data_IF_577862900672
#
_entry.id   IF_577862900672
#
_cell.length_a   1.000
_cell.length_b   1.000
_cell.length_c   1.000
_cell.angle_alpha   90.00
_cell.angle_beta   90.00
_cell.angle_gamma   90.00
#
_symmetry.space_group_name_H-M   'P 1'
#
loop_
_entity.id
_entity.type
_entity.pdbx_description
1 polymer ?
#
# COMPACT_ATOMS: atom_id res chain seq x y z
N UNK A 1 1.52 35.17 33.69
CA UNK A 1 1.25 34.39 32.80
C UNK A 1 -0.15 33.84 32.66
N UNK A 2 -1.08 34.78 31.50
CA UNK A 2 -2.22 34.53 31.81
C UNK A 2 -2.59 33.30 30.86
N UNK A 3 -3.82 32.22 31.57
CA UNK A 3 -4.24 30.86 31.32
C UNK A 3 -4.63 31.17 30.13
N UNK A 4 -4.86 32.22 29.31
CA UNK A 4 -4.86 32.28 27.62
C UNK A 4 -3.54 31.85 26.81
N UNK A 5 -2.45 32.89 27.44
CA UNK A 5 -1.22 31.92 26.82
C UNK A 5 -0.56 30.88 26.76
N UNK A 6 -0.96 30.22 28.32
CA UNK A 6 -0.95 28.80 28.56
C UNK A 6 -1.23 27.36 27.77
N UNK A 7 -2.51 27.68 27.44
CA UNK A 7 -3.88 27.00 26.58
C UNK A 7 -3.28 27.25 25.14
N UNK A 8 -2.98 28.64 24.47
CA UNK A 8 -1.99 28.68 23.06
C UNK A 8 -1.05 27.69 23.18
N UNK A 9 -0.15 27.67 24.22
CA UNK A 9 0.98 26.97 24.45
C UNK A 9 1.26 25.57 24.01
N UNK A 10 -0.34 25.22 25.24
CA UNK A 10 -0.69 24.01 24.96
C UNK A 10 -0.92 23.43 23.62
N UNK A 11 -1.76 24.15 23.43
CA UNK A 11 -2.29 24.01 21.85
C UNK A 11 -1.59 23.75 20.59
N UNK A 12 -0.60 24.29 20.86
CA UNK A 12 0.71 24.88 19.86
C UNK A 12 1.81 23.09 19.88
N UNK A 13 1.95 23.16 21.34
CA UNK A 13 2.95 22.24 21.59
C UNK A 13 1.84 20.36 21.24
N UNK A 14 0.67 20.33 20.91
CA UNK A 14 -0.35 19.67 21.02
C UNK A 14 0.46 18.85 19.31
N UNK A 15 -0.11 20.56 18.65
CA UNK A 15 0.35 20.53 17.26
C UNK A 15 2.02 20.23 16.31
N UNK A 16 2.51 20.21 17.47
CA UNK A 16 3.91 20.04 17.62
C UNK A 16 4.51 18.87 17.70
N UNK A 17 3.56 17.87 18.66
CA UNK A 17 3.61 16.44 18.60
C UNK A 17 2.74 15.70 18.03
N UNK A 18 2.07 15.78 17.21
CA UNK A 18 1.31 15.27 16.51
C UNK A 18 2.04 14.86 15.24
N UNK A 19 3.54 14.27 15.62
CA UNK A 19 3.83 13.61 14.38
C UNK A 19 3.14 12.16 13.68
N UNK A 20 2.60 12.29 12.79
CA UNK A 20 1.51 11.04 12.08
C UNK A 20 2.64 10.70 11.14
N UNK A 21 3.73 10.49 11.54
CA UNK A 21 4.82 9.50 10.82
C UNK A 21 4.78 8.04 11.31
N UNK A 22 3.80 7.63 10.69
CA UNK A 22 3.89 5.74 10.68
C UNK A 22 3.46 5.59 9.47
N UNK A 23 4.61 6.01 8.24
CA UNK A 23 4.65 5.72 6.90
C UNK A 23 5.42 4.08 6.87
N UNK A 24 4.58 3.37 7.17
CA UNK A 24 5.24 1.73 6.68
C UNK A 24 4.58 1.54 5.31
N UNK A 25 4.96 2.71 4.51
CA UNK A 25 4.96 2.63 3.27
C UNK A 25 6.84 1.71 2.87
N UNK A 26 6.37 0.85 3.05
CA UNK A 26 7.18 0.27 2.40
C UNK A 26 7.66 0.28 0.45
N UNK A 27 8.09 1.34 0.24
CA UNK A 27 8.03 1.62 -0.99
C UNK A 27 9.04 0.39 -2.01
N UNK A 28 8.00 -0.72 -1.86
CA UNK A 28 8.32 -1.73 -2.49
C UNK A 28 8.12 -1.04 -4.29
N UNK A 29 9.11 -1.10 -4.89
CA UNK A 29 9.16 -0.95 -6.51
C UNK A 29 8.15 -2.29 -7.47
N UNK A 30 7.22 -1.70 -8.19
CA UNK A 30 6.01 -2.18 -8.89
C UNK A 30 6.68 -3.41 -9.62
N UNK A 31 6.14 -4.17 -9.65
CA UNK A 31 6.17 -5.22 -10.56
C UNK A 31 6.99 -6.74 -9.86
N UNK A 32 7.47 -6.20 -8.56
CA UNK A 32 8.20 -7.39 -7.58
C UNK A 32 7.31 -8.30 -7.31
N UNK A 33 7.97 -9.54 -7.41
CA UNK A 33 7.12 -10.36 -6.51
C UNK A 33 7.86 -10.47 -4.87
N UNK A 34 6.17 -10.51 -3.81
CA UNK A 34 6.29 -10.47 -2.60
C UNK A 34 7.70 -11.23 -1.90
N UNK A 35 7.92 -12.70 -2.33
CA UNK A 35 8.82 -13.06 -2.36
C UNK A 35 10.31 -12.55 -2.21
N UNK A 36 10.54 -12.44 -3.02
CA UNK A 36 11.36 -11.48 -3.90
C UNK A 36 11.71 -10.03 -2.81
N UNK A 37 10.68 -9.08 -2.19
CA UNK A 37 10.64 -7.79 -1.56
C UNK A 37 11.92 -7.54 -0.58
N UNK A 38 12.81 -8.78 -0.25
CA UNK A 38 13.62 -8.61 0.82
C UNK A 38 14.95 -8.60 -0.10
N UNK A 39 15.12 -8.90 -1.26
CA UNK A 39 16.25 -9.18 -2.09
C UNK A 39 16.11 -7.50 -2.67
N UNK A 40 15.64 -7.05 -3.02
CA UNK A 40 15.53 -5.45 -3.49
C UNK A 40 15.27 -4.44 -2.45
N UNK A 41 15.45 -5.00 -0.99
CA UNK A 41 15.69 -4.01 -0.12
C UNK A 41 17.25 -3.62 0.05
N UNK A 42 18.20 -4.16 -0.36
CA UNK A 42 19.53 -3.52 -0.41
C UNK A 42 19.80 -2.32 -0.94
N UNK A 43 20.57 -1.47 -0.58
CA UNK A 43 21.04 -0.12 -1.63
C UNK A 43 21.84 -0.83 -2.50
N UNK A 44 22.68 -1.92 -2.59
CA UNK A 44 23.33 -2.42 -3.76
C UNK A 44 23.11 -3.99 -4.01
N UNK A 45 22.54 -3.92 -5.48
CA UNK A 45 21.54 -5.39 -5.47
C UNK A 45 22.41 -5.93 -6.72
N UNK A 46 22.65 -7.32 -7.00
CA UNK A 46 23.35 -7.95 -8.02
C UNK A 46 22.06 -8.27 -8.72
N UNK A 47 22.76 -8.52 -10.02
CA UNK A 47 22.02 -9.19 -10.87
C UNK A 47 21.63 -10.84 -10.92
N UNK A 48 20.71 -11.42 -10.64
CA UNK A 48 20.21 -12.68 -10.21
C UNK A 48 21.33 -13.11 -11.35
N UNK A 49 21.63 -13.39 -12.36
CA UNK A 49 22.53 -13.65 -13.34
C UNK A 49 24.34 -13.64 -12.87
N UNK A 50 23.95 -12.71 -12.13
CA UNK A 50 25.32 -12.43 -11.11
C UNK A 50 26.80 -11.92 -12.36
N UNK A 51 25.97 -11.17 -13.54
CA UNK A 51 26.93 -10.27 -14.37
C UNK A 51 27.78 -9.17 -13.84
N UNK A 52 26.08 -8.54 -13.27
CA UNK A 52 26.93 -7.17 -12.29
C UNK A 52 26.11 -6.44 -11.32
N UNK A 53 26.68 -5.56 -10.54
CA UNK A 53 25.59 -4.71 -9.15
C UNK A 53 25.16 -3.55 -9.51
N UNK A 54 23.87 -2.93 -9.57
CA UNK A 54 23.78 -1.77 -9.35
C UNK A 54 23.21 -1.17 -7.82
N UNK A 55 22.99 -0.01 -7.58
CA UNK A 55 22.36 1.07 -7.05
C UNK A 55 20.40 1.31 -6.78
N UNK A 56 20.20 0.87 -6.31
CA UNK A 56 18.20 1.06 -5.44
C UNK A 56 17.66 2.15 -6.07
N UNK A 57 18.66 3.13 -6.54
CA UNK A 57 18.09 4.28 -7.79
C UNK A 57 17.73 3.65 -9.02
N UNK A 58 18.56 2.46 -9.63
CA UNK A 58 18.64 1.86 -11.23
C UNK A 58 16.75 1.10 -11.10
N UNK A 59 16.31 0.86 -9.56
CA UNK A 59 15.28 -0.39 -10.34
C UNK A 59 14.41 0.76 -10.95
N UNK A 60 13.56 0.28 -11.86
CA UNK A 60 12.45 0.77 -12.87
C UNK A 60 13.13 1.96 -13.46
N UNK A 61 14.02 2.28 -13.27
CA UNK A 61 14.70 3.86 -14.16
C UNK A 61 14.59 4.05 -15.89
N UNK A 62 14.16 2.62 -16.35
CA UNK A 62 13.21 2.84 -17.81
C UNK A 62 14.99 2.06 -18.17
N UNK A 63 16.06 1.81 -17.90
CA UNK A 63 17.13 1.39 -18.77
C UNK A 63 17.48 -0.07 -18.22
N UNK A 64 17.50 -0.80 -19.19
CA UNK A 64 17.81 -2.15 -19.43
C UNK A 64 19.68 -2.28 -18.61
N UNK A 65 19.39 -2.93 -17.70
CA UNK A 65 21.31 -2.56 -16.99
C UNK A 65 21.24 -3.97 -16.73
N UNK A 66 20.32 -4.97 -16.14
CA UNK A 66 20.99 -6.36 -16.27
C UNK A 66 20.35 -7.48 -17.72
N UNK A 67 21.53 -8.14 -17.84
CA UNK A 67 20.67 -9.05 -19.12
C UNK A 67 19.56 -10.01 -18.61
N UNK A 68 18.91 -10.19 -17.47
CA UNK A 68 18.61 -10.92 -17.02
C UNK A 68 16.98 -10.04 -16.86
N UNK A 69 17.38 -9.02 -16.68
CA UNK A 69 15.83 -7.74 -16.50
C UNK A 69 15.96 -7.85 -14.58
N UNK A 70 16.62 -8.01 -14.15
CA UNK A 70 16.20 -8.23 -12.40
C UNK A 70 16.53 -6.27 -12.00
N UNK A 71 16.56 -5.45 -12.80
CA UNK A 71 16.60 -4.20 -12.66
C UNK A 71 15.39 -3.41 -13.11
N UNK A 72 14.27 -4.55 -14.51
CA UNK A 72 13.45 -3.24 -14.70
C UNK A 72 12.09 -4.68 -14.25
N UNK A 73 12.07 -4.91 -12.80
CA UNK A 73 10.85 -5.80 -12.43
C UNK A 73 9.37 -4.91 -13.09
N UNK A 74 9.27 -4.13 -12.98
CA UNK A 74 8.16 -3.04 -13.00
C UNK A 74 8.29 -2.18 -14.10
N UNK A 75 9.14 -2.45 -15.43
CA UNK A 75 8.69 -1.17 -16.59
C UNK A 75 9.33 -2.53 -17.62
N UNK A 76 8.86 -1.80 -19.12
CA UNK A 76 9.21 -2.63 -20.49
C UNK A 76 10.21 -2.61 -20.73
N UNK A 77 11.65 -1.94 -19.97
CA UNK A 77 12.87 -1.47 -20.95
C UNK A 77 13.71 -3.35 -20.92
N UNK A 78 13.80 -3.92 -19.89
CA UNK A 78 14.28 -5.19 -20.26
C UNK A 78 13.66 -6.28 -20.74
N UNK A 79 14.06 -6.95 -22.03
CA UNK A 79 13.53 -8.01 -22.55
C UNK A 79 12.92 -8.79 -22.28
N UNK A 80 13.86 -9.58 -21.22
CA UNK A 80 13.69 -10.38 -20.07
C UNK A 80 13.24 -10.62 -18.80
N UNK A 81 12.44 -9.67 -18.44
CA UNK A 81 12.05 -9.05 -17.16
C UNK A 81 10.57 -9.49 -17.03
N UNK A 82 10.21 -10.18 -15.96
CA UNK A 82 8.68 -10.36 -15.58
C UNK A 82 7.88 -9.13 -14.74
N UNK A 83 7.37 -9.12 -15.16
CA UNK A 83 5.73 -8.09 -14.19
C UNK A 83 5.07 -9.03 -13.23
N UNK A 84 5.31 -8.58 -11.82
CA UNK A 84 4.05 -9.58 -11.07
C UNK A 84 3.19 -8.49 -10.89
N UNK A 85 1.81 -9.40 -11.53
CA UNK A 85 0.70 -8.65 -11.25
C UNK A 85 0.25 -9.41 -9.50
N UNK A 86 -0.09 -8.39 -8.87
CA UNK A 86 -0.42 -8.67 -7.35
C UNK A 86 -1.96 -9.44 -7.37
N UNK A 87 -3.13 -8.69 -7.99
CA UNK A 87 -4.23 -9.14 -8.41
C UNK A 87 -4.72 -9.27 -6.97
N UNK A 88 -4.88 -8.42 -6.17
CA UNK A 88 -5.37 -8.64 -4.96
C UNK A 88 -6.84 -9.44 -4.71
N UNK A 89 -7.01 -10.15 -3.47
CA UNK A 89 -8.10 -10.73 -3.47
C UNK A 89 -8.34 -11.99 -4.45
N UNK A 90 -7.28 -11.97 -6.11
CA UNK A 90 -7.63 -13.08 -6.85
C UNK A 90 -6.64 -13.95 -7.31
N UNK A 91 -6.19 -14.31 -8.43
CA UNK A 91 -4.98 -14.83 -8.64
C UNK A 91 -4.05 -13.93 -9.20
N UNK A 92 -2.82 -14.04 -8.52
CA UNK A 92 -1.73 -13.34 -9.24
C UNK A 92 -0.88 -14.17 -10.15
N UNK A 93 -0.52 -12.96 -11.03
CA UNK A 93 0.31 -14.10 -12.10
C UNK A 93 1.07 -13.02 -13.13
N UNK A 94 2.25 -13.22 -13.38
CA UNK A 94 3.43 -12.64 -14.30
C UNK A 94 2.81 -12.34 -15.99
N UNK A 95 3.66 -11.69 -15.83
CA UNK A 95 3.41 -11.10 -17.41
C UNK A 95 4.83 -10.48 -17.58
N UNK A 96 5.47 -11.37 -19.31
CA UNK A 96 6.57 -10.37 -19.94
C UNK A 96 6.30 -8.84 -19.38
N UNK A 97 7.26 -8.05 -19.42
CA UNK A 97 7.76 -6.66 -19.80
C UNK A 97 7.45 -5.79 -20.71
N UNK A 98 6.80 -6.48 -21.59
CA UNK A 98 6.82 -5.90 -23.11
C UNK A 98 5.18 -5.60 -22.87
N UNK A 99 4.16 -5.80 -21.96
CA UNK A 99 2.70 -5.68 -21.83
C UNK A 99 3.10 -4.24 -20.85
N UNK A 100 4.23 -3.97 -20.19
CA UNK A 100 4.11 -2.99 -19.08
C UNK A 100 4.03 -1.52 -19.43
N UNK A 101 2.87 -0.54 -19.44
CA UNK A 101 2.45 0.15 -20.15
C UNK A 101 2.24 0.03 -22.22
N UNK A 102 1.78 -0.70 -22.04
CA UNK A 102 1.64 -1.43 -23.44
C UNK A 102 0.04 -0.88 -24.27
N UNK A 103 -0.47 0.17 -23.37
CA UNK A 103 -1.87 0.36 -23.64
C UNK A 103 -2.98 -0.71 -23.81
N UNK A 104 -3.20 -2.30 -22.64
CA UNK A 104 -3.93 -2.84 -23.15
C UNK A 104 -3.81 -3.51 -21.59
N UNK A 105 -4.58 -3.39 -20.75
CA UNK A 105 -5.14 -3.80 -19.52
C UNK A 105 -5.22 -5.46 -19.67
N UNK A 106 -3.79 -5.99 -18.70
CA UNK A 106 -3.27 -7.60 -18.97
C UNK A 106 -3.61 -7.65 -17.66
N UNK A 107 -2.96 -7.09 -16.41
CA UNK A 107 -3.29 -7.32 -14.84
C UNK A 107 -5.30 -6.83 -14.78
N UNK A 108 -5.82 -7.80 -13.91
CA UNK A 108 -7.34 -7.71 -13.08
C UNK A 108 -6.83 -6.44 -12.54
N UNK A 109 -5.81 -5.69 -11.86
CA UNK A 109 -5.88 -4.60 -11.43
C UNK A 109 -5.61 -3.77 -11.85
N UNK A 110 -5.24 -3.67 -13.00
CA UNK A 110 -4.98 -2.42 -13.70
C UNK A 110 -3.41 -2.37 -13.36
N UNK A 111 -2.63 -2.91 -12.95
CA UNK A 111 -1.39 -2.32 -12.25
C UNK A 111 -0.19 -2.63 -13.26
N UNK A 112 -0.54 -3.18 -14.57
CA UNK A 112 0.63 -3.03 -15.63
C UNK A 112 0.41 -1.61 -16.48
N UNK A 113 -0.60 -1.05 -16.48
CA UNK A 113 -0.86 0.33 -17.03
C UNK A 113 -1.06 1.47 -15.98
N UNK A 114 0.35 1.65 -15.62
CA UNK A 114 0.21 3.07 -14.23
C UNK A 114 1.11 4.30 -15.02
N UNK A 115 1.44 4.65 -16.39
CA UNK A 115 1.95 6.01 -16.59
C UNK A 115 0.88 6.69 -17.06
N UNK A 116 -0.60 6.42 -16.91
CA UNK A 116 -1.56 7.22 -16.66
C UNK A 116 -2.61 7.35 -18.64
N UNK A 117 -1.51 6.84 -19.43
CA UNK A 117 -1.94 6.54 -21.25
C UNK A 117 -3.20 6.07 -20.91
N UNK A 118 -3.78 4.96 -20.65
CA UNK A 118 -4.78 4.80 -20.42
C UNK A 118 -5.45 4.31 -19.25
N UNK A 119 -6.84 3.81 -18.68
CA UNK A 119 -7.28 3.71 -17.33
C UNK A 119 -8.10 2.87 -17.46
N UNK A 120 -6.95 1.43 -16.50
CA UNK A 120 -7.12 -0.14 -16.59
C UNK A 120 -8.24 -0.30 -15.15
N UNK A 121 -9.47 -0.18 -15.18
CA UNK A 121 -10.37 -0.27 -13.99
C UNK A 121 -9.89 -1.54 -13.32
N UNK A 122 -10.43 -2.24 -11.54
CA UNK A 122 -10.04 -3.27 -11.40
C UNK A 122 -11.22 -4.41 -11.22
N UNK A 123 -11.16 -5.31 -11.91
CA UNK A 123 -11.69 -6.42 -12.76
C UNK A 123 -11.39 -7.70 -11.97
N UNK A 124 -10.54 -7.68 -10.87
CA UNK A 124 -10.18 -8.74 -9.91
C UNK A 124 -11.52 -9.38 -9.49
N UNK A 125 -11.35 -10.76 -9.79
CA UNK A 125 -12.52 -11.78 -8.75
C UNK A 125 -12.12 -12.51 -7.52
N UNK A 126 -12.99 -12.02 -7.01
CA UNK A 126 -12.21 -12.70 -5.27
C UNK A 126 -12.37 -14.62 -5.36
N UNK A 127 -11.15 -15.01 -4.86
CA UNK A 127 -11.30 -16.58 -5.00
C UNK A 127 -10.77 -17.18 -6.53
N UNK A 128 -10.59 -16.16 -6.98
CA UNK A 128 -9.95 -16.58 -8.01
C UNK A 128 -10.73 -17.66 -8.94
N UNK A 129 -9.94 -18.00 -10.33
CA UNK A 129 -9.92 -19.17 -11.01
C UNK A 129 -9.44 -20.42 -10.24
N UNK A 130 -10.08 -21.00 -9.50
CA UNK A 130 -9.21 -22.29 -9.13
C UNK A 130 -8.59 -23.32 -9.58
N UNK A 131 -8.27 -23.05 -10.48
CA UNK A 131 -7.13 -23.91 -11.71
C UNK A 131 -5.97 -22.90 -11.57
N UNK A 132 -4.82 -23.24 -10.72
CA UNK A 132 -3.54 -23.08 -11.08
C UNK A 132 -3.21 -24.49 -11.30
N UNK A 133 -3.29 -24.71 -13.04
CA UNK A 133 -2.17 -25.49 -13.38
C UNK A 133 -1.16 -24.80 -13.79
N UNK A 134 -0.05 -25.30 -12.85
CA UNK A 134 1.36 -25.56 -13.29
C UNK A 134 1.73 -25.68 -15.04
N UNK A 135 1.31 -24.51 -15.63
CA UNK A 135 2.16 -24.29 -17.19
C UNK A 135 3.34 -24.63 -17.41
N UNK A 136 4.32 -25.80 -17.22
CA UNK A 136 5.44 -26.26 -18.11
C UNK A 136 5.17 -25.54 -19.07
N UNK A 137 6.36 -24.88 -19.14
CA UNK A 137 6.95 -24.42 -20.48
C UNK A 137 7.13 -25.22 -21.67
N UNK A 138 5.71 -25.35 -22.36
CA UNK A 138 6.01 -26.68 -23.35
C UNK A 138 4.75 -26.76 -24.37
N UNK A 139 5.53 -26.26 -25.28
CA UNK A 139 4.31 -25.66 -26.81
C UNK A 139 3.33 -26.89 -26.84
N UNK A 140 2.20 -26.88 -27.35
CA UNK A 140 1.29 -27.00 -28.34
C UNK A 140 -0.07 -26.79 -28.53
N UNK A 141 -0.21 -26.01 -29.99
CA UNK A 141 -1.12 -25.21 -30.41
C UNK A 141 -2.86 -26.47 -30.75
N UNK A 142 -3.60 -25.98 -29.60
CA UNK A 142 -5.47 -26.05 -30.85
C UNK A 142 -6.30 -26.06 -30.27
N UNK A 143 -7.04 -25.27 -30.49
CA UNK A 143 -8.66 -25.19 -30.73
C UNK A 143 -9.75 -24.72 -29.16
N UNK A 144 -9.91 -23.88 -30.11
CA UNK A 144 -11.75 -23.14 -29.82
C UNK A 144 -12.61 -23.90 -29.07
N UNK A 145 -13.99 -23.55 -28.50
CA UNK A 145 -14.96 -23.93 -27.63
C UNK A 145 -15.40 -22.63 -26.91
N UNK A 146 -16.28 -22.36 -27.39
CA UNK A 146 -17.36 -21.34 -26.68
C UNK A 146 -18.47 -22.03 -25.66
N UNK A 147 -18.47 -22.04 -24.36
CA UNK A 147 -19.49 -22.04 -23.80
C UNK A 147 -19.30 -21.55 -22.42
N UNK A 148 -20.35 -20.63 -22.33
CA UNK A 148 -21.18 -19.61 -21.07
C UNK A 148 -21.95 -20.81 -20.19
N UNK A 149 -22.00 -20.75 -18.65
CA UNK A 149 -23.09 -20.47 -18.09
C UNK A 149 -22.89 -19.98 -16.72
N UNK A 150 -23.87 -19.09 -16.31
CA UNK A 150 -24.81 -19.23 -15.52
C UNK A 150 -24.00 -18.36 -13.69
N UNK A 151 -24.21 -17.02 -13.40
CA UNK A 151 -24.44 -16.35 -12.57
C UNK A 151 -24.85 -17.01 -11.38
N UNK A 152 -24.54 -16.76 -10.24
CA UNK A 152 -25.07 -17.63 -9.19
C UNK A 152 -24.56 -16.33 -8.12
N UNK A 153 -25.57 -15.48 -7.73
CA UNK A 153 -25.38 -14.16 -6.71
C UNK A 153 -25.01 -14.96 -5.28
N UNK A 154 -24.36 -14.91 -4.47
CA UNK A 154 -23.86 -15.12 -3.64
C UNK A 154 -23.30 -13.96 -2.43
N UNK A 155 -23.78 -13.63 -1.19
CA UNK A 155 -23.74 -11.72 -0.81
C UNK A 155 -22.65 -11.91 -0.87
N UNK A 156 -22.10 -10.57 -0.22
CA UNK A 156 -20.71 -10.44 0.94
C UNK A 156 -21.23 -9.50 2.16
N UNK A 157 -20.34 -11.25 2.86
CA UNK A 157 -20.71 -10.48 4.34
C UNK A 157 -19.03 -9.60 5.13
N UNK A 158 -19.46 -8.80 5.22
CA UNK A 158 -18.29 -7.28 5.38
C UNK A 158 -17.82 -7.36 6.90
N UNK A 159 -17.04 -8.44 7.01
CA UNK A 159 -16.22 -8.82 8.52
C UNK A 159 -14.88 -8.58 8.59
N UNK A 160 -13.92 -7.61 7.43
CA UNK A 160 -12.44 -7.98 7.65
C UNK A 160 -12.18 -6.12 7.91
N UNK A 161 -12.44 -5.06 7.69
CA UNK A 161 -12.33 -3.98 7.93
C UNK A 161 -12.76 -3.28 8.87
N UNK A 162 -13.04 -4.03 10.33
CA UNK A 162 -12.94 -3.40 11.82
C UNK A 162 -12.04 -3.77 12.91
N UNK A 163 -11.06 -4.81 12.40
CA UNK A 163 -9.89 -4.60 12.96
C UNK A 163 -9.34 -3.52 13.27
N UNK A 164 -8.56 -3.00 12.50
CA UNK A 164 -7.86 -1.76 11.76
C UNK A 164 -8.42 -0.58 12.34
N UNK A 165 -9.78 -0.38 12.50
CA UNK A 165 -10.43 0.73 13.03
C UNK A 165 -10.95 0.67 14.64
N UNK A 166 -10.74 -0.44 15.48
CA UNK A 166 -10.68 -0.46 16.49
C UNK A 166 -9.76 0.11 17.73
N UNK A 167 -7.99 0.25 16.94
CA UNK A 167 -7.13 0.60 17.79
C UNK A 167 -7.19 2.13 17.27
N UNK A 168 -7.62 2.89 16.27
CA UNK A 168 -7.43 4.26 15.87
C UNK A 168 -9.19 4.84 16.60
N UNK A 169 -10.00 3.91 17.17
CA UNK A 169 -11.03 4.82 18.01
C UNK A 169 -10.48 4.56 19.20
N UNK A 170 -9.72 3.98 19.67
CA UNK A 170 -8.99 3.73 20.89
C UNK A 170 -8.34 5.06 21.69
N UNK A 171 -7.54 5.52 20.73
CA UNK A 171 -6.79 6.85 20.71
C UNK A 171 -7.62 7.82 20.72
N UNK A 172 -8.22 8.15 19.94
CA UNK A 172 -9.21 9.44 19.96
C UNK A 172 -9.66 9.48 21.41
N UNK A 173 -10.73 8.77 21.85
CA UNK A 173 -11.17 8.43 23.10
C UNK A 173 -10.63 8.49 24.34
N UNK A 174 -9.10 8.01 24.51
CA UNK A 174 -7.79 8.68 25.60
C UNK A 174 -7.52 9.81 25.41
N UNK A 175 -7.58 10.32 24.53
CA UNK A 175 -7.52 11.77 24.05
C UNK A 175 -8.54 13.19 24.67
N UNK A 176 -9.68 12.39 24.28
CA UNK A 176 -10.59 13.11 24.74
C UNK A 176 -11.50 13.36 26.23
N UNK A 177 -10.83 12.16 26.73
CA UNK A 177 -10.60 11.93 28.24
C UNK A 177 -9.41 12.77 28.84
N UNK A 178 -8.16 12.60 28.37
CA UNK A 178 -7.02 13.29 28.68
C UNK A 178 -7.84 15.17 29.02
N UNK A 179 -8.30 15.42 27.46
CA UNK A 179 -8.25 16.46 27.48
C UNK A 179 -9.32 17.09 28.78
N UNK A 180 -10.75 16.28 28.74
CA UNK A 180 -11.57 16.63 29.74
C UNK A 180 -11.30 16.51 31.09
N UNK A 181 -10.21 15.81 31.40
CA UNK A 181 -9.22 16.07 32.81
C UNK A 181 -8.65 17.07 33.21
N UNK A 182 -7.89 17.46 32.41
CA UNK A 182 -7.46 18.61 31.96
C UNK A 182 -8.68 19.77 32.26
N UNK A 183 -9.49 20.11 31.53
CA UNK A 183 -10.70 21.25 31.62
C UNK A 183 -10.95 21.09 33.29
N UNK A 184 -11.28 19.65 33.85
CA UNK A 184 -12.18 19.81 34.82
C UNK A 184 -10.67 20.30 35.87
N UNK A 185 -9.77 20.23 36.29
CA UNK A 185 -8.19 20.65 36.51
C UNK A 185 -8.37 22.18 36.65
N UNK A 186 -8.51 22.75 35.64
CA UNK A 186 -8.06 24.32 35.59
C UNK A 186 -9.67 24.60 35.89
N UNK A 187 -10.98 23.97 35.86
CA UNK A 187 -12.13 24.44 36.47
C UNK A 187 -12.07 24.53 37.55
N UNK A 188 -11.85 23.25 38.30
CA UNK A 188 -11.29 23.60 39.62
C UNK A 188 -10.30 24.82 40.39
N UNK A 189 -8.94 24.57 39.86
CA UNK A 189 -7.93 25.40 40.17
C UNK A 189 -8.76 26.86 40.04
N UNK A 190 -9.30 27.33 38.92
CA UNK A 190 -10.28 28.54 38.69
C UNK A 190 -11.18 28.84 39.88
N UNK A 191 -12.31 27.84 40.31
CA UNK A 191 -13.17 27.67 41.45
C UNK A 191 -12.51 27.68 42.95
N UNK A 192 -11.16 27.80 42.77
CA UNK A 192 -10.58 27.54 44.12
C UNK A 192 -10.11 29.32 44.24
N UNK A 193 -9.59 29.90 42.88
CA UNK A 193 -8.91 31.32 43.19
C UNK A 193 -10.45 32.21 42.73
N UNK A 194 -11.05 32.17 42.22
CA UNK A 194 -12.42 32.85 42.62
C UNK A 194 -12.78 33.01 43.58
N UNK A 195 -12.66 31.81 44.67
CA UNK A 195 -13.23 31.53 46.75
C UNK A 195 -12.30 32.70 47.11
N UNK A 196 -11.31 32.43 46.79
CA UNK A 196 -9.97 33.47 47.52
C UNK A 196 -10.50 35.33 47.02
N UNK A 197 -10.90 35.19 45.80
CA UNK A 197 -10.76 36.72 45.62
C UNK A 197 -12.10 37.22 46.21
N UNK A 198 -13.38 36.75 47.16
CA UNK A 198 -14.69 36.87 47.75
C UNK A 198 -14.51 36.31 49.49
N UNK A 199 -13.48 36.97 50.15
CA UNK A 199 -13.69 36.43 51.76
C UNK A 199 -15.03 37.56 51.74
N UNK A 200 -16.13 37.22 52.66
CA UNK A 200 -16.96 37.71 53.19
C UNK A 200 -17.07 38.76 54.37
#
# INVERSE_FOLDING_TARGET
>A
MDATKLLLLFNLFIFLNLDPTFSDSSNVPIGIHPLDEKYFASEVINCKDGSKSFTRDRINDEFCDCVDGTDEPGTSACPTAKFYCRNAGSSPRFLFSSRVNDQICDCCDGSDEYDGSIICPNTCVMGGHTEYKTLNYGSRINRFGSHGTKHKRVGFNSEDTIQKLQGLKGLIVVQVILIAFLVFLCQSRWRATSRRRNPR
#
